data_IF_085468546998
#
_entry.id   IF_085468546998
#
_cell.length_a   1.000
_cell.length_b   1.000
_cell.length_c   1.000
_cell.angle_alpha   90.00
_cell.angle_beta   90.00
_cell.angle_gamma   90.00
#
_symmetry.space_group_name_H-M   'P 1'
#
loop_
_entity.id
_entity.type
_entity.pdbx_description
1 polymer ?
#
# COMPACT_ATOMS: atom_id res chain seq x y z
N UNK A 1 10.96 66.85 -24.34
CA UNK A 1 9.48 66.60 -24.13
C UNK A 1 10.07 64.80 -24.77
N UNK A 2 10.41 64.26 -23.55
CA UNK A 2 10.47 62.52 -23.93
C UNK A 2 9.80 62.11 -24.86
N UNK A 3 10.12 61.27 -25.38
CA UNK A 3 9.03 60.37 -26.47
C UNK A 3 8.71 59.26 -26.17
N UNK A 4 7.64 59.39 -25.71
CA UNK A 4 6.81 57.89 -25.03
C UNK A 4 6.77 57.31 -26.79
N UNK A 5 7.87 56.66 -27.15
CA UNK A 5 7.17 55.60 -28.08
C UNK A 5 6.05 54.44 -27.67
N UNK A 6 5.18 54.61 -28.43
CA UNK A 6 3.89 53.27 -27.74
C UNK A 6 4.43 52.57 -28.49
N UNK A 7 4.32 51.36 -28.26
CA UNK A 7 4.74 49.74 -28.86
C UNK A 7 3.96 49.62 -30.44
N UNK A 8 4.57 49.17 -30.57
CA UNK A 8 4.15 48.93 -32.81
C UNK A 8 3.27 47.87 -32.70
N UNK A 9 2.01 47.54 -33.33
CA UNK A 9 1.29 46.52 -33.84
C UNK A 9 2.13 45.19 -34.07
N UNK A 10 3.20 45.16 -34.38
CA UNK A 10 4.23 44.58 -34.62
C UNK A 10 4.80 43.79 -33.73
N UNK A 11 5.03 44.75 -33.03
CA UNK A 11 5.86 44.46 -31.53
C UNK A 11 4.56 43.94 -30.73
N UNK A 12 3.60 43.92 -30.49
CA UNK A 12 2.74 43.38 -29.71
C UNK A 12 2.20 42.00 -30.60
N UNK A 13 1.93 41.30 -31.73
CA UNK A 13 2.04 40.57 -32.28
C UNK A 13 3.12 39.48 -32.17
N UNK A 14 4.21 39.65 -32.44
CA UNK A 14 5.43 39.18 -31.92
C UNK A 14 5.58 38.69 -30.60
N UNK A 15 5.46 39.36 -29.54
CA UNK A 15 5.88 39.42 -28.43
C UNK A 15 4.27 37.78 -27.55
N UNK A 16 2.93 38.52 -28.69
CA UNK A 16 1.91 37.26 -28.17
C UNK A 16 2.32 36.07 -28.72
N UNK A 17 2.81 36.04 -29.97
CA UNK A 17 3.52 34.76 -30.70
C UNK A 17 4.60 34.12 -29.83
N UNK A 18 5.46 34.95 -29.40
CA UNK A 18 6.71 34.14 -28.39
C UNK A 18 6.26 33.57 -26.93
N UNK A 19 4.89 34.49 -26.63
CA UNK A 19 4.21 34.07 -25.19
C UNK A 19 3.67 32.43 -25.48
N UNK A 20 2.83 32.93 -26.80
CA UNK A 20 2.10 31.27 -26.77
C UNK A 20 2.64 30.09 -27.20
N UNK A 21 4.63 30.66 -27.59
CA UNK A 21 5.05 29.42 -27.88
C UNK A 21 5.92 28.60 -26.39
N UNK A 22 6.15 29.89 -25.45
CA UNK A 22 6.51 29.60 -24.18
C UNK A 22 5.20 28.95 -23.29
N UNK A 23 4.24 29.07 -23.48
CA UNK A 23 3.16 28.59 -22.80
C UNK A 23 3.09 27.20 -23.41
N UNK A 24 2.78 26.94 -24.50
CA UNK A 24 3.20 25.49 -24.81
C UNK A 24 4.00 24.86 -24.25
N UNK A 25 5.49 24.97 -24.21
CA UNK A 25 6.11 24.47 -23.75
C UNK A 25 6.34 24.43 -22.18
N UNK A 26 5.87 25.55 -21.76
CA UNK A 26 6.04 25.14 -20.12
C UNK A 26 4.92 24.66 -19.26
N UNK A 27 3.48 24.70 -19.88
CA UNK A 27 2.78 24.31 -19.08
C UNK A 27 2.67 22.84 -19.27
N UNK A 28 2.74 22.04 -20.16
CA UNK A 28 2.85 20.36 -20.16
C UNK A 28 3.90 19.64 -18.86
N UNK A 29 5.08 20.58 -19.13
CA UNK A 29 6.43 20.18 -18.33
C UNK A 29 5.43 20.35 -16.78
N UNK A 30 5.03 21.60 -16.65
CA UNK A 30 4.17 21.69 -15.03
C UNK A 30 3.09 20.39 -14.69
N UNK A 31 2.52 19.96 -15.97
CA UNK A 31 1.36 19.00 -15.10
C UNK A 31 1.87 18.14 -15.03
N UNK A 32 3.15 17.60 -15.99
CA UNK A 32 4.08 16.31 -15.53
C UNK A 32 4.72 16.55 -13.90
N UNK A 33 5.15 17.54 -13.72
CA UNK A 33 5.57 17.46 -13.03
C UNK A 33 4.64 17.27 -11.57
N UNK A 34 3.77 18.09 -11.49
CA UNK A 34 2.77 18.01 -10.71
C UNK A 34 2.01 16.66 -10.31
N UNK A 35 1.70 15.72 -11.55
CA UNK A 35 1.39 14.54 -11.19
C UNK A 35 2.26 13.24 -11.01
N UNK A 36 3.70 13.96 -11.18
CA UNK A 36 4.76 12.93 -10.72
C UNK A 36 5.15 12.98 -9.08
N UNK A 37 4.79 14.44 -8.59
CA UNK A 37 4.99 14.61 -7.23
C UNK A 37 3.91 14.37 -6.53
N UNK A 38 2.70 13.93 -6.99
CA UNK A 38 1.13 13.31 -6.45
C UNK A 38 1.24 11.91 -6.35
N UNK A 39 2.04 10.94 -7.70
CA UNK A 39 2.26 9.70 -7.67
C UNK A 39 3.18 9.22 -6.67
N UNK A 40 4.44 10.32 -6.05
CA UNK A 40 5.41 9.58 -5.57
C UNK A 40 5.16 9.96 -4.29
N UNK A 41 4.37 10.71 -3.92
CA UNK A 41 3.78 11.05 -2.32
C UNK A 41 2.72 9.97 -2.02
N UNK A 42 1.85 9.35 -2.90
CA UNK A 42 0.72 8.23 -2.55
C UNK A 42 2.02 6.61 -2.78
N UNK A 43 2.71 6.81 -3.56
CA UNK A 43 3.93 5.48 -3.10
C UNK A 43 4.45 5.88 -1.68
N UNK A 44 5.28 6.71 -1.60
CA UNK A 44 5.53 7.00 -0.48
C UNK A 44 4.62 6.22 1.18
N UNK A 45 2.99 6.96 0.75
CA UNK A 45 2.27 6.80 2.38
C UNK A 45 2.08 5.08 1.73
N UNK A 46 1.83 4.36 0.45
CA UNK A 46 1.86 3.10 0.35
C UNK A 46 2.44 2.18 0.76
N UNK A 47 3.65 2.76 0.88
CA UNK A 47 5.22 2.29 1.40
C UNK A 47 5.29 2.33 2.83
N UNK A 48 4.96 3.01 3.64
CA UNK A 48 5.22 3.14 4.73
C UNK A 48 3.76 2.40 5.52
N UNK A 49 2.98 2.06 4.93
CA UNK A 49 1.97 1.24 5.09
C UNK A 49 2.13 -0.21 5.39
N UNK A 50 2.73 -0.83 4.14
CA UNK A 50 3.14 -2.18 3.90
C UNK A 50 4.25 -2.32 4.99
N UNK A 51 5.52 -1.20 4.87
CA UNK A 51 6.37 -1.56 6.08
C UNK A 51 6.01 -1.69 7.07
N UNK A 52 4.82 -0.69 7.46
CA UNK A 52 4.88 -0.57 9.40
C UNK A 52 3.89 -2.26 9.60
N UNK A 53 3.13 -2.57 8.26
CA UNK A 53 2.22 -4.08 8.64
C UNK A 53 3.41 -5.31 8.36
N UNK A 54 4.10 -4.86 7.96
CA UNK A 54 5.55 -5.93 7.92
C UNK A 54 6.06 -6.20 9.21
N UNK A 55 6.45 -4.87 9.85
CA UNK A 55 7.34 -5.05 10.82
C UNK A 55 6.54 -5.29 12.15
N UNK A 56 5.11 -5.08 12.13
CA UNK A 56 4.07 -5.71 13.15
C UNK A 56 4.15 -7.30 13.19
N UNK A 57 3.89 -7.74 11.94
CA UNK A 57 3.91 -9.45 11.46
C UNK A 57 5.17 -9.78 12.16
N UNK A 58 6.18 -9.01 11.61
CA UNK A 58 7.57 -9.77 12.17
C UNK A 58 7.58 -9.79 14.03
N UNK A 59 7.32 -9.18 14.16
CA UNK A 59 7.39 -8.47 15.81
C UNK A 59 6.12 -9.05 16.54
N UNK A 60 5.52 -9.80 15.95
CA UNK A 60 4.18 -10.83 16.45
C UNK A 60 4.89 -12.00 16.22
N UNK A 61 5.62 -12.47 15.12
CA UNK A 61 5.75 -13.94 14.69
C UNK A 61 6.88 -14.12 16.20
N UNK A 62 7.74 -13.58 16.56
CA UNK A 62 8.67 -13.74 17.28
C UNK A 62 7.85 -14.25 19.03
N UNK A 63 7.11 -14.15 19.43
CA UNK A 63 5.90 -14.20 20.79
C UNK A 63 5.27 -14.90 20.34
N UNK A 64 4.30 -15.12 18.99
CA UNK A 64 2.94 -15.67 18.78
C UNK A 64 3.23 -16.97 17.94
N UNK A 65 2.60 -18.30 18.21
CA UNK A 65 2.26 -19.09 17.40
C UNK A 65 1.59 -18.15 16.17
N UNK A 66 1.32 -19.03 14.74
CA UNK A 66 0.82 -18.91 13.40
C UNK A 66 -0.28 -18.12 13.66
N UNK A 67 -1.32 -19.21 14.52
CA UNK A 67 -2.78 -19.23 14.12
C UNK A 67 -2.97 -18.07 15.06
N UNK A 68 -2.07 -17.53 16.63
CA UNK A 68 -2.41 -17.00 17.36
C UNK A 68 -1.66 -15.38 16.91
N UNK A 69 -1.26 -15.23 15.70
CA UNK A 69 -0.93 -14.10 14.75
C UNK A 69 -2.16 -13.70 13.57
N UNK A 70 -2.64 -14.61 12.95
CA UNK A 70 -3.47 -14.74 12.56
C UNK A 70 -4.94 -14.49 13.18
N UNK A 71 -5.16 -14.53 14.44
CA UNK A 71 -5.90 -13.96 15.04
C UNK A 71 -5.82 -12.29 15.96
N UNK A 72 -4.75 -12.18 15.81
CA UNK A 72 -4.27 -10.42 16.25
C UNK A 72 -4.40 -9.87 15.35
N UNK A 73 -4.68 -10.26 14.08
CA UNK A 73 -4.96 -9.62 13.03
C UNK A 73 -6.13 -9.06 12.99
N UNK A 74 -7.12 -10.54 12.92
CA UNK A 74 -8.14 -9.83 13.08
C UNK A 74 -9.23 -9.32 14.08
N UNK A 75 -8.29 -9.28 15.33
CA UNK A 75 -9.31 -8.96 16.36
C UNK A 75 -8.72 -7.93 17.01
N UNK A 76 -7.04 -7.50 16.43
CA UNK A 76 -6.65 -6.18 17.34
C UNK A 76 -6.69 -5.41 15.95
N UNK A 77 -5.56 -5.90 14.84
CA UNK A 77 -5.77 -4.99 13.65
C UNK A 77 -7.13 -5.22 12.55
N UNK A 78 -8.05 -5.76 12.52
CA UNK A 78 -9.32 -5.38 12.06
C UNK A 78 -9.09 -5.98 10.75
N UNK A 79 -8.01 -6.95 10.36
CA UNK A 79 -8.22 -7.32 9.29
C UNK A 79 -9.78 -8.18 9.07
N UNK A 80 -10.32 -8.69 7.85
CA UNK A 80 -10.98 -9.40 7.03
C UNK A 80 -9.97 -10.36 6.44
N UNK A 81 -9.83 -11.67 7.46
CA UNK A 81 -9.35 -13.19 6.98
C UNK A 81 -10.32 -14.04 6.69
N UNK A 82 -9.46 -14.81 4.86
CA UNK A 82 -10.59 -15.51 4.20
C UNK A 82 -9.10 -16.78 4.22
N UNK A 83 -9.55 -17.95 4.57
CA UNK A 83 -9.03 -19.60 4.89
C UNK A 83 -8.82 -19.52 6.36
N UNK A 84 -8.98 -18.51 7.60
CA UNK A 84 -8.73 -18.76 8.51
C UNK A 84 -9.84 -18.54 9.27
N UNK A 85 -10.52 -19.53 10.47
CA UNK A 85 -11.58 -19.28 11.52
C UNK A 85 -10.91 -19.85 13.19
N UNK A 86 -12.04 -19.06 13.98
CA UNK A 86 -11.14 -19.32 15.35
C UNK A 86 -12.59 -19.11 15.97
N UNK A 87 -12.58 -19.95 16.97
CA UNK A 87 -13.92 -20.04 18.38
C UNK A 87 -13.38 -20.05 19.59
N UNK A 88 -14.45 -19.69 20.29
CA UNK A 88 -14.15 -19.26 21.58
C UNK A 88 -15.10 -20.31 22.45
N UNK A 89 -14.23 -21.25 23.12
CA UNK A 89 -15.06 -22.14 23.96
C UNK A 89 -15.68 -21.69 24.89
N UNK A 90 -16.98 -21.98 24.86
CA UNK A 90 -18.27 -21.12 25.79
C UNK A 90 -17.98 -21.56 27.07
N UNK A 91 -17.25 -22.64 27.72
CA UNK A 91 -17.14 -23.52 28.76
C UNK A 91 -15.74 -22.93 29.38
N UNK A 92 -14.68 -22.87 28.46
CA UNK A 92 -13.36 -22.88 28.93
C UNK A 92 -12.81 -21.65 28.83
N UNK A 93 -13.68 -20.54 27.84
CA UNK A 93 -13.29 -18.95 27.28
C UNK A 93 -11.85 -19.38 26.60
N UNK A 94 -11.13 -20.30 26.18
CA UNK A 94 -10.08 -20.45 25.33
C UNK A 94 -10.79 -20.70 23.58
N UNK A 95 -9.49 -20.09 23.18
CA UNK A 95 -9.95 -19.72 21.76
C UNK A 95 -9.07 -21.23 20.96
N UNK A 96 -10.03 -21.59 19.91
CA UNK A 96 -9.91 -22.61 19.48
C UNK A 96 -9.61 -22.56 18.29
N UNK A 97 -8.46 -22.46 17.36
CA UNK A 97 -8.23 -22.30 15.92
C UNK A 97 -8.23 -23.25 14.69
N UNK A 98 -8.97 -23.55 13.53
CA UNK A 98 -9.52 -24.35 12.68
C UNK A 98 -8.23 -24.11 12.46
N UNK A 99 -7.87 -25.61 11.55
CA UNK A 99 -6.51 -25.51 10.57
C UNK A 99 -6.97 -24.92 9.48
N UNK A 100 -5.71 -24.08 9.42
CA UNK A 100 -5.70 -22.74 8.01
C UNK A 100 -5.47 -23.13 7.39
N UNK A 101 -5.76 -22.61 6.08
CA UNK A 101 -5.90 -22.77 4.69
C UNK A 101 -4.09 -22.84 4.68
N UNK A 102 -3.32 -23.43 3.39
CA UNK A 102 -2.37 -23.32 2.99
C UNK A 102 -2.15 -21.81 2.23
N UNK A 103 -3.29 -21.10 2.30
CA UNK A 103 -3.02 -19.44 1.55
C UNK A 103 -4.24 -19.06 2.70
N UNK A 104 -4.11 -18.29 3.63
CA UNK A 104 -4.75 -16.97 4.01
C UNK A 104 -4.85 -15.67 3.93
N UNK A 105 -5.95 -14.99 3.29
CA UNK A 105 -5.97 -14.19 2.95
C UNK A 105 -6.42 -12.81 3.30
N UNK A 106 -5.91 -12.03 4.21
CA UNK A 106 -6.45 -11.05 5.01
C UNK A 106 -6.29 -9.95 4.44
N UNK A 107 -7.41 -8.90 4.11
CA UNK A 107 -8.16 -7.37 3.59
C UNK A 107 -8.29 -6.59 5.05
N UNK A 108 -7.76 -5.40 4.74
CA UNK A 108 -8.39 -4.19 5.56
C UNK A 108 -8.31 -3.00 4.86
N UNK A 109 -9.76 -2.09 4.85
CA UNK A 109 -9.91 -0.72 3.86
C UNK A 109 -9.72 0.17 4.66
N UNK A 110 -8.49 0.81 4.50
CA UNK A 110 -8.06 2.15 5.43
C UNK A 110 -8.37 3.59 4.71
N UNK A 111 -9.31 4.02 4.39
CA UNK A 111 -9.46 5.06 3.01
C UNK A 111 -8.17 5.83 2.98
N UNK A 112 -7.60 6.67 1.37
CA UNK A 112 -8.26 5.84 0.41
C UNK A 112 -7.35 4.52 -0.07
N UNK A 113 -7.25 3.94 0.95
CA UNK A 113 -6.20 2.83 0.73
C UNK A 113 -7.05 0.85 1.07
N UNK A 114 -6.22 0.04 0.09
CA UNK A 114 -6.97 -1.13 0.69
C UNK A 114 -6.01 -2.36 0.85
N UNK A 115 -5.29 -2.59 1.83
CA UNK A 115 -4.33 -3.32 2.82
C UNK A 115 -4.85 -4.90 2.34
N UNK A 116 -4.33 -5.41 1.19
CA UNK A 116 -3.97 -7.05 0.92
C UNK A 116 -3.17 -7.91 1.63
N UNK A 117 -2.97 -8.86 2.67
CA UNK A 117 -2.13 -9.49 3.05
C UNK A 117 -2.41 -10.82 2.30
N UNK A 118 -1.55 -11.73 1.67
CA UNK A 118 -1.60 -13.09 1.45
C UNK A 118 -0.39 -13.54 2.09
N UNK A 119 -0.75 -14.55 3.32
CA UNK A 119 -0.31 -15.40 3.68
C UNK A 119 -0.13 -16.67 3.22
N UNK A 120 0.98 -17.21 2.66
CA UNK A 120 1.04 -18.75 2.25
C UNK A 120 1.93 -19.56 3.02
N UNK A 121 1.23 -20.68 3.44
CA UNK A 121 2.17 -21.71 4.24
C UNK A 121 2.84 -22.77 3.35
N UNK A 122 3.71 -22.88 2.90
CA UNK A 122 4.25 -24.11 2.57
C UNK A 122 4.77 -25.36 3.36
N UNK A 123 3.84 -26.45 3.19
CA UNK A 123 3.62 -27.48 4.21
C UNK A 123 4.97 -28.68 4.17
N UNK A 124 5.54 -28.28 2.99
CA UNK A 124 6.91 -28.93 2.66
C UNK A 124 8.09 -28.48 3.84
N UNK A 125 7.81 -27.63 4.00
CA UNK A 125 9.23 -26.82 4.90
C UNK A 125 8.39 -27.34 6.65
N UNK A 126 8.81 -28.39 7.21
CA UNK A 126 7.92 -28.86 8.30
C UNK A 126 8.69 -28.15 9.71
N UNK A 127 8.83 -27.02 9.79
CA UNK A 127 9.90 -26.88 10.80
C UNK A 127 9.57 -24.90 10.39
N UNK A 128 8.27 -24.24 9.43
CA UNK A 128 8.37 -22.71 9.28
C UNK A 128 6.68 -22.82 9.17
N UNK A 129 6.06 -21.66 9.63
CA UNK A 129 4.54 -21.53 9.48
C UNK A 129 4.35 -20.30 7.99
N UNK A 130 5.06 -20.07 8.08
CA UNK A 130 5.60 -19.04 6.90
C UNK A 130 6.31 -18.98 5.56
N UNK A 131 6.40 -19.32 4.59
CA UNK A 131 7.41 -18.72 3.29
C UNK A 131 7.35 -17.20 2.65
N UNK A 132 5.78 -16.80 2.76
CA UNK A 132 5.70 -15.78 1.56
C UNK A 132 4.22 -15.09 2.71
N UNK A 133 4.59 -13.81 2.78
CA UNK A 133 3.73 -12.16 2.96
C UNK A 133 3.75 -11.75 1.94
N UNK A 134 2.57 -11.87 1.58
CA UNK A 134 2.66 -10.82 0.25
C UNK A 134 1.26 -9.81 0.74
N UNK A 135 2.15 -8.40 0.37
CA UNK A 135 1.44 -7.01 0.21
C UNK A 135 1.52 -6.53 -0.49
N UNK A 136 -0.27 -6.20 -0.49
CA UNK A 136 -0.54 -5.41 -1.76
C UNK A 136 -1.48 -3.97 -1.32
N UNK A 137 -1.32 -2.49 -1.49
CA UNK A 137 -1.86 -1.52 -1.91
C UNK A 137 -2.86 -0.73 -2.68
N UNK A 138 -3.92 -1.42 -2.91
CA UNK A 138 -4.73 -0.84 -3.46
C UNK A 138 -5.26 0.40 -3.32
N UNK A 139 -5.11 1.81 -4.22
CA UNK A 139 -5.82 2.67 -4.32
C UNK A 139 -7.38 2.45 -4.28
N UNK A 140 -8.34 2.58 -3.43
CA UNK A 140 -10.10 2.52 -3.50
C UNK A 140 -10.54 3.14 -4.82
N UNK A 141 -10.19 4.21 -5.15
CA UNK A 141 -10.66 5.09 -5.81
C UNK A 141 -10.02 4.96 -7.34
N UNK A 142 -9.03 4.00 -7.54
CA UNK A 142 -7.88 3.63 -8.71
C UNK A 142 -8.34 2.53 -9.39
N UNK A 143 -9.03 2.34 -10.76
CA UNK A 143 -8.61 0.81 -10.95
C UNK A 143 -7.75 -0.16 -11.29
N UNK A 144 -6.55 0.76 -10.99
CA UNK A 144 -5.27 0.33 -11.40
C UNK A 144 -4.15 0.49 -9.63
N UNK A 145 -3.83 -1.35 -9.57
CA UNK A 145 -3.24 -0.96 -8.14
C UNK A 145 -2.00 -0.61 -8.23
N UNK A 146 -1.76 0.44 -7.30
CA UNK A 146 -0.64 0.80 -6.67
C UNK A 146 0.16 -0.45 -5.97
N UNK A 147 1.04 -0.84 -7.02
CA UNK A 147 1.26 -2.32 -6.90
C UNK A 147 2.45 -2.09 -6.50
N UNK A 148 3.04 -1.92 -4.81
CA UNK A 148 3.98 -2.65 -4.28
C UNK A 148 4.09 -3.86 -3.89
N UNK A 149 5.01 -4.28 -3.91
CA UNK A 149 5.20 -6.03 -3.33
C UNK A 149 6.14 -5.99 -2.63
N UNK A 150 5.80 -6.04 -1.33
CA UNK A 150 7.31 -6.61 0.08
C UNK A 150 6.75 -7.79 0.21
N UNK A 151 7.61 -8.94 0.00
CA UNK A 151 7.71 -9.89 -0.04
C UNK A 151 8.36 -10.00 1.55
N UNK A 152 7.85 -10.69 2.91
CA UNK A 152 8.51 -11.26 4.23
C UNK A 152 8.99 -12.91 4.26
N UNK A 153 10.03 -13.28 4.62
CA UNK A 153 10.35 -14.42 4.53
C UNK A 153 10.42 -14.54 6.56
N UNK A 154 9.28 -14.86 7.14
CA UNK A 154 9.01 -15.06 8.27
C UNK A 154 9.55 -16.71 8.80
N UNK A 155 10.96 -16.25 8.94
CA UNK A 155 11.74 -17.51 9.50
C UNK A 155 11.16 -17.64 11.09
N UNK A 156 10.21 -18.74 11.65
CA UNK A 156 10.25 -18.88 12.91
C UNK A 156 9.03 -18.21 13.74
N UNK A 157 7.84 -18.65 13.48
CA UNK A 157 6.83 -18.42 14.91
C UNK A 157 7.34 -19.81 15.31
N UNK A 158 6.99 -19.40 16.81
CA UNK A 158 7.03 -20.05 18.23
C UNK A 158 6.48 -21.63 18.10
N UNK A 159 6.92 -22.56 18.18
CA UNK A 159 5.74 -23.91 18.28
C UNK A 159 5.15 -23.99 19.12
#
# INVERSE_FOLDING_TARGET
MKNKSGMTFLEVLIALFLFTLMVSAVFPVFLTTRKTGLINREFTEARQIAQTQIEWIYDQSKNLNYPDTLYQLVSIESFTCSGFSWTIDATTSEIIYNTPSSVVTCTKTISPYQTVLVLTKDDSILTEDFIEITITINDVSLSSPLKLYETLYATGFLE
#
